data_IF_484050602225
#
_entry.id   IF_484050602225
#
_cell.length_a   1.000
_cell.length_b   1.000
_cell.length_c   1.000
_cell.angle_alpha   90.00
_cell.angle_beta   90.00
_cell.angle_gamma   90.00
#
_symmetry.space_group_name_H-M   'P 1'
#
loop_
_entity.id
_entity.type
_entity.pdbx_description
1 polymer ?
#
# COMPACT_ATOMS: atom_id res chain seq x y z
N UNK A 1 -12.61 8.26 15.59
CA UNK A 1 -13.88 8.31 15.35
C UNK A 1 -14.54 6.97 16.15
N UNK A 2 -14.50 5.99 15.94
CA UNK A 2 -15.16 4.90 16.07
C UNK A 2 -15.12 5.00 17.84
N UNK A 3 -13.73 5.12 18.35
CA UNK A 3 -13.53 4.84 19.86
C UNK A 3 -13.94 6.31 20.65
N UNK A 4 -13.85 6.94 19.93
CA UNK A 4 -14.24 8.76 20.26
C UNK A 4 -16.04 8.66 20.47
N UNK A 5 -16.52 7.93 19.43
CA UNK A 5 -18.30 7.91 19.41
C UNK A 5 -18.48 6.94 20.54
N UNK A 6 -18.14 6.08 20.84
CA UNK A 6 -18.48 4.66 21.69
C UNK A 6 -18.92 5.50 23.10
N UNK A 7 -17.90 6.58 23.39
CA UNK A 7 -17.27 7.10 24.79
C UNK A 7 -18.73 7.34 24.65
N UNK A 8 -19.69 8.15 23.88
CA UNK A 8 -20.72 8.95 24.26
C UNK A 8 -22.30 8.63 23.66
N UNK A 9 -21.74 7.44 22.77
CA UNK A 9 -23.15 7.11 21.77
C UNK A 9 -23.06 5.30 22.39
N UNK A 10 -24.08 4.30 23.01
CA UNK A 10 -24.36 3.12 22.65
C UNK A 10 -25.22 3.33 21.56
N UNK A 11 -24.77 2.39 20.73
CA UNK A 11 -25.89 2.08 18.75
C UNK A 11 -24.78 0.93 18.52
N UNK A 12 -25.81 -0.36 18.11
CA UNK A 12 -25.90 -0.75 17.13
C UNK A 12 -25.29 -0.85 15.97
N UNK A 13 -23.85 -1.26 15.37
CA UNK A 13 -23.57 -1.20 13.71
C UNK A 13 -22.83 0.30 13.72
N UNK A 14 -22.67 0.91 14.62
CA UNK A 14 -22.34 2.40 14.52
C UNK A 14 -20.53 2.40 13.82
N UNK A 15 -19.56 0.65 14.07
CA UNK A 15 -18.37 0.73 13.37
C UNK A 15 -19.00 0.71 11.67
N UNK A 16 -19.74 0.21 11.20
CA UNK A 16 -20.15 0.19 9.93
C UNK A 16 -20.39 1.32 9.18
N UNK A 17 -21.36 1.87 10.00
CA UNK A 17 -21.90 2.77 9.64
C UNK A 17 -20.56 4.50 9.53
N UNK A 18 -19.72 4.43 10.32
CA UNK A 18 -18.27 5.30 10.50
C UNK A 18 -17.48 5.14 9.57
N UNK A 19 -17.50 3.09 8.46
CA UNK A 19 -16.57 3.40 7.42
C UNK A 19 -17.00 3.36 6.50
N UNK A 20 -18.83 3.03 6.06
CA UNK A 20 -19.57 3.85 4.91
C UNK A 20 -19.37 5.24 5.12
N UNK A 21 -19.26 5.82 6.19
CA UNK A 21 -19.35 7.57 5.95
C UNK A 21 -18.05 7.84 4.91
N UNK A 22 -16.65 6.99 6.39
CA UNK A 22 -15.41 7.49 5.53
C UNK A 22 -15.66 7.26 3.93
N UNK A 23 -15.92 6.14 4.14
CA UNK A 23 -15.75 5.59 2.49
C UNK A 23 -16.01 6.33 1.13
N UNK A 24 -17.24 7.45 1.68
CA UNK A 24 -17.91 8.47 0.43
C UNK A 24 -16.49 9.52 0.58
N UNK A 25 -15.62 9.91 1.05
CA UNK A 25 -14.70 11.06 1.15
C UNK A 25 -13.75 10.67 0.20
N UNK A 26 -13.33 10.98 -0.88
CA UNK A 26 -12.38 10.92 -1.85
C UNK A 26 -10.88 11.35 -1.09
N UNK A 27 -10.77 11.98 -0.21
CA UNK A 27 -9.63 12.93 0.43
C UNK A 27 -8.90 11.96 1.57
N UNK A 28 -10.24 11.16 2.09
CA UNK A 28 -9.77 9.76 2.99
C UNK A 28 -8.72 8.61 2.50
N UNK A 29 -9.96 8.22 1.46
CA UNK A 29 -9.11 7.29 0.43
C UNK A 29 -7.67 8.10 -0.55
N UNK A 30 -7.64 8.99 -0.58
CA UNK A 30 -6.46 9.03 -1.31
C UNK A 30 -5.33 9.23 0.04
N UNK A 31 -5.14 9.88 1.08
CA UNK A 31 -4.37 10.24 2.19
C UNK A 31 -4.48 9.16 2.49
N UNK A 32 -5.19 8.01 3.14
CA UNK A 32 -4.88 6.96 3.99
C UNK A 32 -3.95 5.71 2.96
N UNK A 33 -2.46 6.04 3.22
CA UNK A 33 -1.94 4.27 2.94
C UNK A 33 -3.06 3.47 2.67
N UNK A 34 -2.78 2.23 1.89
CA UNK A 34 -2.92 1.25 2.27
C UNK A 34 -2.70 0.09 2.98
N UNK A 35 -3.20 -0.30 4.08
CA UNK A 35 -2.98 -0.80 4.91
C UNK A 35 -2.82 -2.57 4.76
N UNK A 36 -3.30 -3.02 3.44
CA UNK A 36 -3.97 -4.68 3.30
C UNK A 36 -2.25 -4.97 2.58
N UNK A 37 -1.97 -6.13 3.19
CA UNK A 37 -0.36 -6.60 2.80
C UNK A 37 -0.98 -6.70 1.22
N UNK A 38 0.04 -6.58 -0.28
CA UNK A 38 -0.14 -6.66 -1.78
C UNK A 38 -0.56 -8.06 -1.72
N UNK A 39 -1.78 -8.30 -2.21
CA UNK A 39 -2.00 -9.54 -2.97
C UNK A 39 -1.40 -10.00 -3.99
N UNK A 40 -0.23 -10.82 -3.66
CA UNK A 40 0.37 -11.88 -4.48
C UNK A 40 1.41 -12.35 -4.19
N UNK A 41 1.56 -13.68 -4.37
CA UNK A 41 2.66 -14.69 -4.17
C UNK A 41 3.94 -14.14 -4.59
N UNK A 42 5.11 -13.71 -4.13
CA UNK A 42 6.16 -13.60 -4.94
C UNK A 42 6.41 -14.66 -5.88
N UNK A 43 6.14 -14.42 -7.21
CA UNK A 43 6.31 -15.32 -7.95
C UNK A 43 7.83 -15.20 -8.70
N UNK A 44 8.70 -15.90 -8.20
CA UNK A 44 10.35 -16.68 -8.71
C UNK A 44 9.95 -16.50 -10.17
N UNK A 45 11.09 -15.31 -10.98
CA UNK A 45 10.77 -15.37 -12.85
C UNK A 45 11.53 -17.17 -12.85
N UNK A 46 10.87 -17.43 -14.13
CA UNK A 46 11.66 -18.55 -14.64
C UNK A 46 12.94 -18.61 -14.29
N UNK A 47 13.77 -19.68 -14.20
CA UNK A 47 15.47 -19.96 -14.13
C UNK A 47 15.63 -19.38 -15.54
N UNK A 48 16.61 -18.79 -15.53
CA UNK A 48 16.98 -18.85 -17.57
C UNK A 48 17.77 -20.69 -17.79
N UNK A 49 17.61 -20.86 -18.92
CA UNK A 49 17.78 -22.03 -19.00
C UNK A 49 19.30 -22.20 -19.89
N UNK A 50 19.80 -20.46 -20.54
CA UNK A 50 21.21 -20.48 -20.81
C UNK A 50 21.74 -19.17 -20.94
N UNK A 51 22.76 -19.30 -20.76
CA UNK A 51 23.69 -17.87 -20.66
C UNK A 51 23.04 -16.48 -21.66
N UNK A 52 22.55 -15.29 -20.96
CA UNK A 52 22.05 -14.08 -21.36
C UNK A 52 20.65 -14.15 -21.59
N UNK A 53 19.92 -14.33 -21.09
CA UNK A 53 18.22 -15.26 -21.69
C UNK A 53 17.75 -14.49 -21.13
N UNK A 54 18.02 -13.60 -20.00
CA UNK A 54 17.26 -12.88 -19.00
C UNK A 54 18.66 -12.03 -18.36
N UNK A 55 17.90 -10.74 -19.00
CA UNK A 55 19.13 -9.38 -18.44
C UNK A 55 17.77 -8.47 -17.64
N UNK A 56 18.33 -8.09 -16.72
CA UNK A 56 17.78 -7.21 -15.68
C UNK A 56 18.35 -5.96 -15.67
N UNK A 57 17.72 -5.02 -16.09
CA UNK A 57 18.77 -3.78 -16.02
C UNK A 57 17.78 -2.70 -14.68
N UNK A 58 18.89 -2.02 -13.98
CA UNK A 58 17.83 -0.70 -12.97
C UNK A 58 19.09 0.38 -12.96
N UNK A 59 18.70 1.57 -12.99
CA UNK A 59 19.15 2.40 -12.52
C UNK A 59 19.91 2.97 -10.90
N UNK A 60 20.87 2.64 -10.43
CA UNK A 60 21.26 3.53 -9.06
C UNK A 60 21.04 4.90 -9.16
N UNK A 61 20.45 5.55 -8.32
CA UNK A 61 20.55 6.77 -8.58
C UNK A 61 21.31 7.35 -7.30
N UNK A 62 21.63 9.19 -7.18
CA UNK A 62 22.52 9.62 -6.13
C UNK A 62 23.50 8.75 -5.68
N UNK A 63 24.43 8.61 -6.53
CA UNK A 63 25.84 8.59 -6.77
C UNK A 63 26.62 9.63 -6.10
N UNK A 64 27.65 9.98 -5.41
CA UNK A 64 28.30 11.26 -5.17
C UNK A 64 28.85 11.51 -6.45
N UNK A 65 28.63 13.13 -6.70
CA UNK A 65 29.35 13.22 -7.90
C UNK A 65 31.12 13.70 -8.42
N UNK A 66 31.41 12.72 -9.32
CA UNK A 66 32.98 12.82 -9.56
C UNK A 66 33.17 14.28 -9.61
N UNK A 67 34.89 14.54 -9.15
CA UNK A 67 35.31 15.64 -8.94
C UNK A 67 35.80 16.27 -10.21
N UNK A 68 35.47 15.91 -11.12
CA UNK A 68 35.94 15.98 -12.91
C UNK A 68 35.19 17.33 -12.87
#
# INVERSE_FOLDING_TARGET
>A
MYQDMKKLYWRPNMKADITTYVSKYLTCAKVKAEHQKPSGLLVQPKISEWKWDNITMDFVTKLPKSSQ
#
